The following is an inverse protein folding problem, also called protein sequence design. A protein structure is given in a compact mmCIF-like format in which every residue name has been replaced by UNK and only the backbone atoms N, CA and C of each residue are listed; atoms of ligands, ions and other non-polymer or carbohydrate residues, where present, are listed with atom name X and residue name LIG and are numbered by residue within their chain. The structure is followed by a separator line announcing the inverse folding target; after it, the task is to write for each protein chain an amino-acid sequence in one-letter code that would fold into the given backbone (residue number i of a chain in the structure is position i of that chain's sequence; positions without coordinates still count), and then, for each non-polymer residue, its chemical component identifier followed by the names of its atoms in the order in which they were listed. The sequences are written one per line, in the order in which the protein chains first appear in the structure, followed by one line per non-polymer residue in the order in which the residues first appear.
data_IF_048949671691
#
_entry.id   IF_048949671691
#
_cell.length_a   1.000
_cell.length_b   1.000
_cell.length_c   1.000
_cell.angle_alpha   90.00
_cell.angle_beta   90.00
_cell.angle_gamma   90.00
#
_symmetry.space_group_name_H-M   'P 1'
#
loop_
_entity.id
_entity.type
_entity.pdbx_description
1 polymer ?
#
# COMPACT_ATOMS: atom_id res chain seq x y z
N UNK A 1 -2.84 -16.37 26.79
CA UNK A 1 -4.02 -15.49 26.45
C UNK A 1 -3.86 -13.97 25.27
N UNK A 2 -2.80 -12.96 25.64
CA UNK A 2 -3.19 -12.28 24.79
C UNK A 2 -2.30 -12.18 23.66
N UNK A 3 -1.31 -12.85 23.83
CA UNK A 3 -0.56 -13.25 22.32
C UNK A 3 -1.42 -13.66 20.96
N UNK A 4 -2.35 -14.29 21.21
CA UNK A 4 -3.75 -14.73 20.15
C UNK A 4 -4.21 -13.57 19.74
N UNK A 5 -4.45 -12.76 20.01
CA UNK A 5 -5.43 -11.60 19.98
C UNK A 5 -4.67 -10.78 18.79
N UNK A 6 -3.56 -10.87 19.17
CA UNK A 6 -2.62 -10.06 17.78
C UNK A 6 -2.41 -10.63 16.22
N UNK A 7 -2.67 -11.78 16.59
CA UNK A 7 -2.54 -12.64 15.33
C UNK A 7 -3.76 -12.25 14.40
N UNK A 8 -4.83 -12.25 14.97
CA UNK A 8 -6.05 -11.70 14.04
C UNK A 8 -6.83 -10.41 13.99
N UNK A 9 -5.90 -9.73 13.95
CA UNK A 9 -6.16 -8.18 13.16
C UNK A 9 -5.98 -8.61 11.74
N UNK A 10 -6.60 -10.04 11.45
CA UNK A 10 -7.06 -9.81 9.99
C UNK A 10 -7.08 -8.19 9.40
N UNK A 11 -6.37 -7.89 8.30
CA UNK A 11 -6.54 -6.59 7.60
C UNK A 11 -8.14 -7.32 6.88
N UNK A 12 -9.05 -6.53 6.86
CA UNK A 12 -10.37 -6.88 6.45
C UNK A 12 -9.77 -6.70 4.89
N UNK A 13 -9.40 -7.73 4.05
CA UNK A 13 -9.16 -7.13 2.60
C UNK A 13 -10.19 -7.19 2.17
N UNK A 14 -10.46 -5.96 1.99
CA UNK A 14 -11.56 -4.98 0.90
C UNK A 14 -11.28 -6.07 0.12
N UNK A 15 -12.68 -6.91 -0.75
CA UNK A 15 -12.08 -7.77 -1.82
C UNK A 15 -12.32 -6.15 -3.01
N UNK A 16 -11.08 -6.13 -2.97
CA UNK A 16 -10.85 -5.78 -4.71
C UNK A 16 -11.58 -6.14 -5.36
N UNK A 17 -11.84 -5.15 -6.22
CA UNK A 17 -12.81 -6.05 -7.31
C UNK A 17 -11.89 -6.35 -8.10
N UNK A 18 -10.57 -6.40 -8.37
CA UNK A 18 -9.89 -7.07 -9.06
C UNK A 18 -9.71 -8.69 -8.21
N UNK A 19 -10.48 -8.81 -7.00
CA UNK A 19 -9.78 -10.31 -6.08
C UNK A 19 -8.55 -9.96 -5.85
N UNK A 20 -7.82 -10.97 -4.97
CA UNK A 20 -6.46 -11.30 -3.97
C UNK A 20 -5.62 -10.69 -5.07
N UNK A 21 -5.39 -9.26 -5.78
CA UNK A 21 -4.41 -8.37 -5.96
C UNK A 21 -3.62 -8.84 -7.53
N UNK A 22 -5.00 -9.38 -8.12
CA UNK A 22 -4.80 -9.82 -9.53
C UNK A 22 -4.93 -8.56 -10.22
N UNK A 23 -4.06 -8.50 -11.01
CA UNK A 23 -4.99 -6.91 -11.72
C UNK A 23 -5.28 -7.11 -13.49
N UNK A 24 -5.57 -8.29 -13.71
CA UNK A 24 -5.88 -8.58 -14.69
C UNK A 24 -7.27 -9.93 -14.52
N UNK A 25 -8.15 -9.79 -14.68
CA UNK A 25 -9.53 -10.94 -15.02
C UNK A 25 -10.24 -11.31 -16.00
N UNK A 26 -10.17 -12.88 -15.67
CA UNK A 26 -10.91 -13.54 -16.47
C UNK A 26 -12.38 -13.98 -16.34
N UNK A 27 -12.89 -14.55 -17.49
CA UNK A 27 -14.81 -14.57 -17.55
C UNK A 27 -15.52 -15.18 -16.11
N UNK A 28 -14.04 -16.18 -15.54
CA UNK A 28 -14.41 -17.05 -14.38
C UNK A 28 -14.70 -16.35 -12.74
N UNK A 29 -14.08 -15.01 -13.01
CA UNK A 29 -14.19 -14.16 -11.64
C UNK A 29 -15.48 -13.45 -11.67
N UNK A 30 -16.36 -13.70 -12.24
CA UNK A 30 -17.83 -13.37 -12.20
C UNK A 30 -18.49 -14.15 -11.21
N UNK A 31 -18.87 -13.21 -10.37
CA UNK A 31 -19.50 -14.42 -8.74
C UNK A 31 -18.69 -14.40 -7.94
N UNK A 32 -17.50 -14.32 -7.79
CA UNK A 32 -16.80 -14.95 -6.96
C UNK A 32 -16.03 -13.71 -5.70
N UNK A 33 -16.53 -12.40 -6.35
CA UNK A 33 -15.95 -11.01 -5.55
C UNK A 33 -17.37 -10.31 -5.07
N UNK A 34 -18.12 -11.07 -5.90
CA UNK A 34 -19.71 -10.25 -5.64
C UNK A 34 -20.89 -11.34 -4.74
N UNK A 35 -20.55 -12.59 -4.30
CA UNK A 35 -21.27 -13.71 -4.09
C UNK A 35 -21.01 -15.19 -4.45
N UNK A 36 -21.72 -15.95 -4.48
CA UNK A 36 -21.63 -17.23 -5.03
C UNK A 36 -22.13 -17.28 -6.63
N UNK A 37 -21.03 -17.63 -7.29
CA UNK A 37 -21.28 -18.03 -8.76
C UNK A 37 -21.96 -18.89 -9.11
N UNK A 38 -22.77 -20.06 -8.25
CA UNK A 38 -23.99 -21.06 -8.50
C UNK A 38 -24.98 -19.93 -8.73
N UNK A 39 -25.06 -18.63 -7.88
CA UNK A 39 -26.18 -17.89 -7.39
C UNK A 39 -26.39 -17.20 -8.74
N UNK A 40 -25.49 -16.74 -9.91
CA UNK A 40 -25.43 -15.87 -10.82
C UNK A 40 -26.90 -16.20 -11.65
N UNK A 41 -27.85 -14.65 -11.93
CA UNK A 41 -28.61 -14.50 -12.57
C UNK A 41 -28.19 -14.41 -13.98
N UNK A 42 -29.11 -13.54 -15.02
CA UNK A 42 -27.92 -13.53 -16.46
C UNK A 42 -28.59 -11.49 -16.22
N UNK A 43 -27.75 -10.78 -16.26
CA UNK A 43 -27.71 -9.36 -16.35
C UNK A 43 -29.02 -9.04 -17.88
N UNK A 44 -30.42 -8.33 -17.06
CA UNK A 44 -30.76 -7.56 -18.92
C UNK A 44 -29.91 -6.26 -19.40
N UNK A 45 -29.01 -6.16 -18.73
CA UNK A 45 -27.84 -4.62 -19.69
C UNK A 45 -27.69 -5.32 -21.08
N UNK A 46 -27.62 -4.11 -21.65
CA UNK A 46 -26.97 -4.16 -22.95
C UNK A 46 -25.80 -3.46 -23.35
N UNK A 47 -24.70 -4.42 -23.32
CA UNK A 47 -23.60 -3.53 -23.81
C UNK A 47 -22.82 -3.62 -25.37
N UNK A 48 -22.45 -2.65 -25.16
CA UNK A 48 -21.75 -2.06 -26.73
C UNK A 48 -20.55 -1.60 -26.46
N UNK A 49 -19.54 -1.81 -27.37
CA UNK A 49 -17.99 -2.00 -27.25
C UNK A 49 -17.85 -1.05 -28.52
N UNK A 50 -17.05 0.29 -28.45
CA UNK A 50 -16.81 1.03 -30.13
C UNK A 50 -15.49 1.26 -29.22
N UNK A 51 -14.58 1.30 -30.52
CA UNK A 51 -13.06 1.93 -30.41
C UNK A 51 -12.63 3.11 -31.33
N UNK A 52 -11.23 3.89 -31.08
CA UNK A 52 -11.16 4.70 -32.46
C UNK A 52 -11.53 4.23 -34.02
N UNK A 53 -12.02 5.57 -34.95
CA UNK A 53 -12.00 4.65 -36.03
C UNK A 53 -10.73 3.88 -36.79
N UNK A 54 -9.39 4.22 -36.57
CA UNK A 54 -8.13 3.94 -36.53
C UNK A 54 -7.29 3.73 -36.04
N UNK A 55 -6.98 2.61 -35.62
CA UNK A 55 -5.74 1.94 -34.67
C UNK A 55 -4.61 1.51 -35.64
N UNK A 56 -3.26 1.87 -34.71
CA UNK A 56 -2.40 1.09 -34.98
C UNK A 56 -1.76 0.29 -33.96
N UNK A 57 -1.21 -0.46 -34.45
CA UNK A 57 0.18 -1.39 -33.66
C UNK A 57 1.01 -0.34 -32.97
N UNK A 58 1.62 -0.74 -31.61
CA UNK A 58 1.95 0.30 -30.63
C UNK A 58 1.97 1.80 -30.13
N UNK A 59 0.47 2.16 -31.03
CA UNK A 59 -0.05 3.70 -30.73
C UNK A 59 -0.86 3.07 -29.89
N UNK A 60 -1.32 3.69 -28.74
CA UNK A 60 -2.27 3.56 -27.67
C UNK A 60 -3.88 4.62 -28.13
N UNK A 61 -4.73 3.50 -28.01
CA UNK A 61 -5.69 3.61 -28.15
C UNK A 61 -7.56 3.14 -27.75
N UNK A 62 -8.31 3.74 -27.64
CA UNK A 62 -9.61 3.98 -26.61
C UNK A 62 -10.31 2.98 -27.03
N UNK A 63 -10.90 2.23 -26.33
CA UNK A 63 -11.81 1.01 -26.40
C UNK A 63 -13.22 1.80 -24.84
N UNK A 64 -14.17 1.65 -25.61
CA UNK A 64 -15.61 2.30 -24.55
C UNK A 64 -16.57 0.76 -24.77
N UNK A 65 -16.84 0.82 -23.44
CA UNK A 65 -17.64 -0.11 -23.38
C UNK A 65 -19.30 1.23 -22.87
N UNK A 66 -19.94 0.68 -23.74
CA UNK A 66 -21.35 1.64 -22.93
C UNK A 66 -22.44 0.22 -22.27
N UNK A 67 -23.01 0.41 -20.98
CA UNK A 67 -24.11 -0.31 -20.74
C UNK A 67 -24.91 0.30 -20.67
N UNK A 68 -26.40 -0.33 -20.97
CA UNK A 68 -27.59 0.27 -21.43
C UNK A 68 -28.50 -0.96 -20.62
N UNK A 69 -29.96 0.12 -20.17
CA UNK A 69 -30.59 -1.07 -19.51
C UNK A 69 -30.04 -1.56 -17.97
N UNK A 70 -29.24 -1.03 -17.63
CA UNK A 70 -28.74 -1.41 -16.16
C UNK A 70 -30.01 -1.39 -14.97
N UNK A 71 -30.28 -2.40 -14.21
CA UNK A 71 -31.19 -3.04 -13.09
C UNK A 71 -30.09 -2.93 -12.15
N UNK A 72 -30.00 -1.63 -11.23
CA UNK A 72 -28.94 -2.01 -10.56
C UNK A 72 -29.51 -2.32 -8.78
N UNK A 73 -28.98 -2.84 -7.76
CA UNK A 73 -29.06 -3.60 -6.55
C UNK A 73 -28.95 -2.00 -5.56
N UNK A 74 -29.32 -2.22 -4.73
CA UNK A 74 -29.46 -1.06 -3.97
C UNK A 74 -28.01 -0.44 -3.58
N UNK A 75 -26.78 -1.31 -3.33
CA UNK A 75 -25.51 -1.29 -3.65
C UNK A 75 -25.08 -0.01 -4.52
N UNK A 76 -25.41 -0.43 -5.69
CA UNK A 76 -25.41 0.69 -6.82
C UNK A 76 -24.00 0.25 -7.97
N UNK A 77 -23.23 -0.83 -6.95
CA UNK A 77 -21.62 -0.95 -7.63
C UNK A 77 -22.03 -1.86 -8.42
N UNK A 78 -21.03 -1.95 -9.77
CA UNK A 78 -21.00 -2.36 -10.71
C UNK A 78 -19.84 -2.49 -11.46
N UNK A 79 -19.50 -3.75 -11.88
CA UNK A 79 -17.93 -4.13 -12.51
C UNK A 79 -18.07 -4.53 -13.70
N UNK A 80 -17.24 -4.14 -14.73
CA UNK A 80 -17.09 -4.36 -15.90
C UNK A 80 -16.25 -4.37 -16.35
N UNK A 81 -15.35 -5.99 -17.48
CA UNK A 81 -14.67 -6.29 -17.42
C UNK A 81 -14.41 -6.20 -19.32
N UNK A 82 -13.00 -5.55 -19.82
CA UNK A 82 -12.39 -5.99 -20.97
C UNK A 82 -11.82 -7.44 -21.31
N UNK A 83 -12.35 -8.05 -22.62
CA UNK A 83 -11.84 -9.36 -22.73
C UNK A 83 -11.27 -9.69 -23.84
N UNK A 84 -11.00 -10.73 -24.53
CA UNK A 84 -10.47 -11.12 -25.98
C UNK A 84 -11.23 -12.91 -26.19
N UNK A 85 -11.76 -13.44 -25.21
CA UNK A 85 -12.30 -14.38 -24.81
C UNK A 85 -13.03 -14.69 -24.44
N UNK A 86 -14.48 -15.48 -24.37
CA UNK A 86 -14.99 -15.82 -23.80
C UNK A 86 -15.49 -17.18 -23.36
N UNK A 87 -14.60 -17.83 -23.00
CA UNK A 87 -13.78 -19.24 -22.63
C UNK A 87 -13.68 -18.76 -21.15
N UNK A 88 -13.49 -18.06 -20.35
CA UNK A 88 -12.93 -17.89 -18.84
C UNK A 88 -11.56 -18.28 -18.64
N UNK A 89 -10.46 -18.98 -19.69
CA UNK A 89 -9.15 -18.89 -19.73
C UNK A 89 -8.36 -17.93 -20.62
N UNK A 90 -7.30 -17.20 -20.21
CA UNK A 90 -6.85 -16.66 -21.20
C UNK A 90 -7.58 -15.82 -22.32
N UNK A 91 -8.72 -15.33 -21.14
CA UNK A 91 -9.50 -14.09 -22.20
C UNK A 91 -8.96 -12.74 -21.88
N UNK A 92 -8.15 -12.07 -21.19
CA UNK A 92 -7.48 -11.12 -21.43
C UNK A 92 -6.75 -10.27 -22.21
N UNK A 93 -6.75 -9.29 -22.23
CA UNK A 93 -6.04 -8.54 -23.59
C UNK A 93 -4.85 -8.86 -23.90
N UNK A 94 -4.51 -8.91 -22.32
CA UNK A 94 -2.65 -9.22 -22.18
C UNK A 94 -2.49 -10.49 -23.30
N UNK A 95 -3.73 -11.80 -23.02
CA UNK A 95 -3.09 -12.87 -23.54
C UNK A 95 -3.52 -12.98 -24.99
N UNK A 96 -4.12 -11.92 -25.27
CA UNK A 96 -4.33 -11.33 -27.08
C UNK A 96 -3.29 -10.01 -27.40
N UNK A 97 -1.77 -10.03 -26.82
CA UNK A 97 -0.84 -9.40 -27.25
C UNK A 97 -1.50 -7.48 -27.08
N UNK A 98 -2.38 -7.73 -26.33
CA UNK A 98 -3.03 -5.99 -25.94
C UNK A 98 -2.32 -5.44 -24.09
N UNK A 99 -1.49 -4.46 -24.20
CA UNK A 99 -1.41 -3.66 -23.13
C UNK A 99 -2.19 -2.47 -22.85
N UNK A 100 -2.93 -2.98 -21.34
CA UNK A 100 -4.02 -2.04 -20.76
C UNK A 100 -2.99 -1.05 -20.15
N UNK A 101 -3.28 0.54 -20.48
CA UNK A 101 -2.30 1.57 -20.33
C UNK A 101 -2.93 2.76 -19.25
N UNK A 102 -4.41 2.52 -19.20
CA UNK A 102 -4.80 3.34 -18.25
C UNK A 102 -6.45 2.80 -18.37
N UNK A 103 -7.10 2.89 -17.36
CA UNK A 103 -8.74 2.52 -17.44
C UNK A 103 -9.47 3.93 -16.80
N UNK A 104 -10.50 3.68 -16.73
CA UNK A 104 -11.66 4.69 -16.32
C UNK A 104 -11.21 5.15 -14.50
N UNK A 105 -10.55 4.18 -13.65
CA UNK A 105 -10.45 4.71 -12.45
C UNK A 105 -9.11 4.79 -12.41
N UNK A 106 -8.49 5.05 -13.02
CA UNK A 106 -7.01 5.32 -12.97
C UNK A 106 -5.45 4.30 -12.70
N UNK A 107 -6.00 3.20 -13.15
CA UNK A 107 -5.62 2.15 -12.89
C UNK A 107 -4.65 1.34 -14.35
N UNK A 108 -4.43 0.42 -14.61
CA UNK A 108 -4.18 -0.50 -15.70
C UNK A 108 -4.33 -1.82 -15.63
N UNK A 109 -5.94 -1.95 -15.53
CA UNK A 109 -6.65 -3.50 -15.12
C UNK A 109 -7.52 -3.32 -16.27
N UNK A 110 -7.76 -4.59 -16.93
CA UNK A 110 -9.09 -5.02 -17.84
C UNK A 110 -10.21 -4.91 -17.16
N UNK A 111 -10.49 -4.46 -15.59
CA UNK A 111 -11.44 -4.46 -15.01
C UNK A 111 -11.84 -2.80 -14.31
N UNK A 112 -12.91 -2.60 -14.81
CA UNK A 112 -13.90 -1.04 -13.92
C UNK A 112 -14.28 -1.48 -12.71
N UNK A 113 -14.78 -0.72 -11.55
CA UNK A 113 -15.46 -0.62 -10.72
C UNK A 113 -16.36 0.68 -11.21
N UNK A 114 -17.72 0.52 -10.76
CA UNK A 114 -18.47 1.86 -10.48
C UNK A 114 -19.46 1.88 -9.88
N UNK A 115 -19.53 2.85 -8.70
CA UNK A 115 -20.72 3.26 -7.85
C UNK A 115 -21.60 4.02 -8.45
N UNK A 116 -22.85 3.38 -9.32
CA UNK A 116 -24.12 4.53 -9.74
C UNK A 116 -24.88 5.10 -8.99
N UNK A 117 -25.60 6.08 -9.53
CA UNK A 117 -26.97 6.75 -8.22
C UNK A 117 -28.00 5.91 -8.59
N UNK A 118 -28.48 5.85 -8.17
CA UNK A 118 -29.99 5.66 -7.44
C UNK A 118 -31.01 5.62 -9.09
N UNK A 119 -30.86 4.84 -9.82
CA UNK A 119 -32.20 5.15 -11.10
C UNK A 119 -30.86 5.18 -12.42
N UNK A 120 -30.06 5.20 -12.33
CA UNK A 120 -29.27 5.62 -13.62
C UNK A 120 -28.94 4.19 -14.23
N UNK A 121 -29.88 3.99 -15.36
CA UNK A 121 -29.63 2.80 -16.37
C UNK A 121 -28.97 2.78 -17.23
N UNK A 122 -27.64 3.64 -17.36
CA UNK A 122 -26.56 3.96 -18.60
C UNK A 122 -25.52 4.22 -17.94
N UNK A 123 -24.08 3.40 -18.37
CA UNK A 123 -22.99 4.76 -18.09
C UNK A 123 -21.76 3.91 -19.00
N UNK A 124 -20.95 4.47 -19.34
CA UNK A 124 -19.76 3.94 -20.16
C UNK A 124 -17.75 4.13 -19.24
N UNK A 125 -17.44 3.23 -19.64
CA UNK A 125 -16.31 3.05 -19.09
C UNK A 125 -15.34 2.53 -20.41
N UNK A 126 -14.04 3.22 -20.06
CA UNK A 126 -12.76 3.38 -21.14
C UNK A 126 -11.56 2.41 -20.20
N UNK A 127 -10.95 1.82 -21.84
CA UNK A 127 -9.56 1.83 -21.51
C UNK A 127 -8.82 1.95 -22.58
N UNK A 128 -7.90 2.43 -22.33
CA UNK A 128 -6.37 2.90 -23.46
C UNK A 128 -5.51 1.90 -23.08
N UNK A 129 -5.59 0.82 -24.60
CA UNK A 129 -5.01 -0.21 -24.81
C UNK A 129 -4.45 0.12 -26.13
N UNK A 130 -3.03 -0.93 -26.13
CA UNK A 130 -1.90 -0.68 -27.15
C UNK A 130 -1.79 -1.84 -27.34
N UNK A 131 -1.78 -2.17 -29.08
CA UNK A 131 -1.88 -3.84 -29.55
C UNK A 131 0.28 -3.80 -29.45
N UNK A 132 0.80 -4.99 -29.31
CA UNK A 132 2.14 -5.53 -29.90
C UNK A 132 2.41 -5.47 -31.23
N UNK A 133 1.60 -5.90 -31.91
CA UNK A 133 1.49 -6.83 -33.32
C UNK A 133 0.47 -6.26 -34.58
N UNK A 134 0.71 -6.23 -35.46
CA UNK A 134 -0.75 -6.09 -36.35
C UNK A 134 -1.74 -6.95 -36.57
N UNK A 135 -2.44 -6.73 -36.98
CA UNK A 135 -3.49 -7.84 -36.75
C UNK A 135 -5.16 -7.33 -36.58
N UNK A 136 -5.98 -8.65 -36.34
CA UNK A 136 -7.10 -8.13 -36.28
C UNK A 136 -7.29 -9.23 -34.61
N UNK A 137 -8.20 -8.66 -33.66
CA UNK A 137 -8.53 -8.76 -32.20
C UNK A 137 -9.77 -8.52 -32.45
N UNK A 138 -10.54 -9.35 -31.85
CA UNK A 138 -11.60 -9.86 -30.92
C UNK A 138 -12.22 -9.14 -29.62
N UNK A 139 -12.82 -7.96 -28.94
CA UNK A 139 -12.94 -8.03 -27.80
C UNK A 139 -14.25 -8.19 -27.61
N UNK A 140 -14.45 -8.52 -26.06
CA UNK A 140 -15.94 -8.75 -25.48
C UNK A 140 -15.68 -7.71 -24.40
N UNK A 141 -17.26 -7.85 -23.72
CA UNK A 141 -17.14 -7.06 -22.17
C UNK A 141 -18.08 -7.92 -21.77
N UNK A 142 -17.88 -7.96 -20.24
CA UNK A 142 -18.93 -8.43 -18.91
C UNK A 142 -19.23 -7.95 -18.25
N UNK A 143 -20.09 -7.81 -17.86
CA UNK A 143 -20.75 -6.78 -16.91
C UNK A 143 -20.88 -7.66 -15.66
N UNK A 144 -20.87 -7.49 -14.33
CA UNK A 144 -21.29 -7.99 -12.81
C UNK A 144 -21.64 -6.83 -12.19
N UNK A 145 -22.68 -7.04 -11.45
CA UNK A 145 -23.47 -6.50 -10.19
C UNK A 145 -24.69 -7.34 -9.28
N UNK A 146 -25.10 -7.14 -8.59
CA UNK A 146 -25.87 -7.31 -7.39
C UNK A 146 -24.92 -7.56 -6.19
N UNK A 147 -25.77 -8.31 -5.10
CA UNK A 147 -25.53 -8.31 -4.09
C UNK A 147 -24.73 -9.86 -3.92
N UNK A 148 -24.41 -10.42 -2.85
CA UNK A 148 -23.53 -11.55 -2.45
C UNK A 148 -25.35 -12.57 -2.57
N UNK A 149 -26.07 -12.68 -2.84
CA UNK A 149 -27.74 -13.34 -2.35
C UNK A 149 -28.33 -12.76 -3.92
N UNK A 150 -27.76 -12.23 -4.86
CA UNK A 150 -28.53 -12.29 -5.84
C UNK A 150 -27.15 -11.57 -7.21
N UNK A 151 -26.25 -12.25 -7.27
CA UNK A 151 -25.43 -11.14 -8.45
C UNK A 151 -26.29 -11.55 -9.82
N UNK A 152 -25.77 -10.62 -10.85
CA UNK A 152 -26.04 -10.90 -12.15
C UNK A 152 -24.76 -10.98 -12.63
N UNK A 153 -24.86 -11.79 -14.04
CA UNK A 153 -23.84 -11.68 -14.71
C UNK A 153 -24.06 -11.41 -16.35
N UNK A 154 -23.29 -10.98 -17.22
CA UNK A 154 -23.85 -10.88 -18.53
C UNK A 154 -22.34 -10.51 -19.54
N UNK A 155 -22.24 -10.76 -20.59
CA UNK A 155 -20.87 -10.72 -21.57
C UNK A 155 -21.76 -10.61 -23.24
N UNK A 156 -21.14 -9.55 -23.81
CA UNK A 156 -21.37 -9.47 -25.17
C UNK A 156 -22.00 -10.41 -25.79
N UNK A 157 -22.94 -10.72 -26.51
CA UNK A 157 -23.63 -11.69 -27.60
C UNK A 157 -22.07 -12.57 -28.23
N UNK A 158 -21.15 -11.22 -29.19
CA UNK A 158 -20.47 -11.08 -29.98
C UNK A 158 -19.47 -10.31 -30.01
N UNK A 159 -18.04 -10.78 -30.59
CA UNK A 159 -16.80 -9.85 -30.10
C UNK A 159 -16.79 -8.89 -31.43
N UNK A 160 -16.77 -7.51 -30.30
CA UNK A 160 -16.27 -6.20 -31.21
C UNK A 160 -14.68 -6.55 -32.24
N UNK A 161 -14.93 -6.57 -33.70
CA UNK A 161 -13.49 -6.67 -34.25
C UNK A 161 -12.57 -5.29 -34.07
N UNK A 162 -11.53 -5.10 -34.19
CA UNK A 162 -10.51 -4.44 -33.74
C UNK A 162 -9.35 -4.50 -35.14
N UNK A 163 -9.12 -3.64 -35.75
CA UNK A 163 -7.71 -4.59 -36.74
C UNK A 163 -6.98 -3.06 -35.85
N UNK A 164 -5.56 -3.33 -35.39
CA UNK A 164 -4.63 -2.96 -35.71
C UNK A 164 -3.49 -3.07 -36.91
N UNK A 165 -3.64 -1.77 -37.42
CA UNK A 165 -3.15 -1.02 -38.34
C UNK A 165 -1.64 -1.11 -38.48
N UNK A 166 -0.61 -1.38 -39.56
CA UNK A 166 0.98 -0.86 -39.19
C UNK A 166 1.21 0.83 -40.03
N UNK A 167 1.56 1.44 -38.86
CA UNK A 167 1.83 3.02 -38.21
C UNK A 167 2.66 3.53 -39.60
N UNK A 168 1.74 4.55 -40.22
CA UNK A 168 2.64 5.58 -40.88
C UNK A 168 4.24 5.89 -40.28
N UNK A 169 5.61 5.71 -41.18
CA UNK A 169 6.51 6.03 -40.94
C UNK A 169 6.95 7.92 -40.08
N UNK A 170 5.74 8.51 -40.85
CA UNK A 170 6.15 9.97 -40.53
C UNK A 170 4.86 10.40 -39.15
N UNK A 171 4.15 9.63 -38.44
CA UNK A 171 2.96 9.46 -37.86
C UNK A 171 3.62 10.42 -36.34
N UNK A 172 3.30 11.66 -35.98
CA UNK A 172 4.03 12.28 -34.82
C UNK A 172 2.89 11.38 -33.73
N UNK A 173 4.08 10.37 -32.68
CA UNK A 173 3.11 9.42 -31.75
C UNK A 173 3.96 9.84 -30.34
N UNK A 174 3.30 9.44 -29.23
CA UNK A 174 3.93 8.99 -28.17
C UNK A 174 5.18 8.00 -28.38
N UNK A 175 6.48 7.49 -27.52
CA UNK A 175 7.87 7.02 -27.95
C UNK A 175 6.69 5.48 -27.66
N UNK A 176 6.77 4.01 -28.33
CA UNK A 176 7.01 2.90 -28.13
C UNK A 176 6.74 2.32 -26.38
N UNK A 177 7.73 3.02 -25.64
CA UNK A 177 7.71 2.41 -24.56
C UNK A 177 7.44 3.27 -23.36
N UNK A 178 5.88 4.59 -24.01
CA UNK A 178 5.52 5.07 -23.06
C UNK A 178 4.56 4.56 -21.92
N UNK A 179 4.59 4.77 -20.77
CA UNK A 179 3.86 4.58 -19.79
C UNK A 179 3.20 5.92 -18.91
N UNK A 180 1.74 5.98 -19.45
CA UNK A 180 1.02 7.14 -18.19
C UNK A 180 1.65 6.86 -17.06
N UNK A 181 1.57 8.33 -16.84
CA UNK A 181 1.27 7.99 -14.85
C UNK A 181 0.25 8.25 -14.71
N UNK A 182 -0.63 7.20 -13.43
CA UNK A 182 -1.54 7.00 -13.04
C UNK A 182 -1.98 7.70 -11.54
N UNK A 183 -1.05 8.30 -11.31
CA UNK A 183 -1.23 8.72 -9.95
C UNK A 183 -0.47 10.01 -9.49
N UNK A 184 -0.80 10.59 -8.69
CA UNK A 184 -0.75 11.83 -8.55
C UNK A 184 -0.47 12.68 -6.99
N UNK A 185 0.37 13.77 -6.44
CA UNK A 185 0.50 13.54 -5.15
C UNK A 185 -0.87 14.94 -4.63
N UNK A 186 -1.74 14.91 -3.92
CA UNK A 186 -2.75 16.19 -3.35
C UNK A 186 -1.56 17.44 -2.94
N UNK A 187 -1.80 18.26 -3.53
CA UNK A 187 -1.15 19.74 -2.60
C UNK A 187 0.20 20.14 -3.98
N UNK A 188 0.32 19.08 -4.82
CA UNK A 188 1.88 19.27 -5.60
C UNK A 188 1.16 19.41 -6.92
N UNK A 189 1.51 20.01 -7.77
CA UNK A 189 1.67 20.39 -9.14
C UNK A 189 2.40 18.80 -9.86
N UNK A 190 1.72 18.28 -10.93
CA UNK A 190 2.40 17.54 -11.37
C UNK A 190 3.17 17.59 -12.86
N UNK A 191 4.14 16.83 -13.03
CA UNK A 191 5.07 17.67 -13.92
C UNK A 191 4.71 15.83 -14.76
N UNK A 192 3.92 16.03 -15.83
CA UNK A 192 3.80 15.18 -17.40
C UNK A 192 4.94 15.15 -18.29
N UNK A 193 6.19 13.61 -18.11
CA UNK A 193 7.26 13.55 -19.20
C UNK A 193 6.53 12.89 -20.15
N UNK A 194 6.92 13.81 -21.24
CA UNK A 194 6.62 13.12 -22.54
C UNK A 194 7.52 12.95 -23.71
N UNK A 195 7.89 11.41 -24.08
CA UNK A 195 8.82 10.91 -25.39
C UNK A 195 8.13 11.04 -26.10
N UNK A 196 8.39 11.59 -27.06
CA UNK A 196 8.05 11.28 -28.58
C UNK A 196 8.94 10.86 -29.72
N UNK A 197 8.38 10.86 -30.63
CA UNK A 197 8.84 10.59 -32.47
C UNK A 197 7.63 11.50 -33.22
N UNK A 198 8.56 11.67 -34.08
CA UNK A 198 8.27 12.66 -35.61
C UNK A 198 7.28 13.67 -34.78
N UNK A 199 7.26 14.46 -33.48
CA UNK A 199 6.83 15.45 -32.91
C UNK A 199 7.83 16.83 -32.87
N UNK A 200 7.25 17.75 -33.72
CA UNK A 200 7.81 19.29 -33.75
C UNK A 200 6.97 20.27 -33.16
N UNK A 201 5.56 19.54 -32.24
CA UNK A 201 5.11 20.69 -31.17
C UNK A 201 4.47 19.71 -30.75
N UNK A 202 4.04 20.24 -29.20
CA UNK A 202 2.83 19.64 -28.40
C UNK A 202 2.33 19.79 -27.66
N UNK A 203 0.91 19.94 -27.15
CA UNK A 203 -0.08 20.53 -26.79
C UNK A 203 -0.52 19.53 -25.69
N UNK A 204 -0.89 19.53 -24.28
CA UNK A 204 -1.16 18.99 -23.49
C UNK A 204 -2.74 19.70 -23.02
N UNK A 205 -3.64 18.90 -23.06
CA UNK A 205 -5.10 19.01 -22.74
C UNK A 205 -5.80 18.36 -21.13
N UNK A 206 -5.91 18.86 -20.22
CA UNK A 206 -6.21 18.06 -19.10
C UNK A 206 -8.02 18.62 -18.92
N UNK A 207 -8.85 18.02 -17.80
CA UNK A 207 -10.39 17.93 -17.74
C UNK A 207 -10.38 17.01 -16.34
N UNK A 208 -10.92 17.34 -15.64
CA UNK A 208 -11.66 16.78 -14.40
C UNK A 208 -12.99 15.90 -14.98
N UNK A 209 -13.69 14.98 -14.45
CA UNK A 209 -14.91 14.54 -14.57
C UNK A 209 -15.79 15.14 -14.78
N UNK A 210 -16.82 14.72 -16.19
CA UNK A 210 -17.67 16.24 -16.56
C UNK A 210 -17.13 17.70 -16.53
N UNK A 211 -15.77 17.85 -16.85
CA UNK A 211 -15.43 19.42 -17.21
C UNK A 211 -14.79 19.40 -18.07
N UNK A 212 -14.64 21.32 -18.47
CA UNK A 212 -14.18 20.72 -20.03
C UNK A 212 -12.77 21.17 -19.92
N UNK A 213 -12.17 20.58 -21.19
CA UNK A 213 -10.78 20.61 -21.47
C UNK A 213 -9.90 21.73 -21.49
N UNK A 214 -8.89 21.64 -20.90
CA UNK A 214 -7.98 23.20 -20.09
C UNK A 214 -6.41 22.75 -20.94
N UNK A 215 -6.03 23.73 -21.29
CA UNK A 215 -4.68 23.33 -21.74
C UNK A 215 -3.38 23.74 -20.65
N UNK A 216 -2.76 22.40 -20.61
CA UNK A 216 -1.45 22.58 -19.64
C UNK A 216 -0.40 23.96 -20.23
N UNK A 217 0.40 23.96 -19.31
CA UNK A 217 1.66 25.03 -19.87
C UNK A 217 2.52 23.59 -20.28
N UNK A 218 3.46 23.49 -21.50
CA UNK A 218 4.02 22.60 -22.01
C UNK A 218 5.58 23.56 -22.50
N UNK A 219 6.36 22.91 -21.97
CA UNK A 219 8.11 23.41 -22.42
C UNK A 219 8.58 21.93 -23.08
N UNK A 220 9.10 22.53 -24.12
CA UNK A 220 10.26 21.23 -24.90
C UNK A 220 11.33 21.35 -23.40
N UNK A 221 12.23 20.13 -23.30
CA UNK A 221 13.05 19.78 -22.26
C UNK A 221 14.23 18.83 -22.50
N UNK A 222 14.13 18.75 -23.93
CA UNK A 222 15.30 18.09 -24.73
C UNK A 222 14.68 17.83 -26.36
N UNK A 223 15.42 17.17 -27.13
CA UNK A 223 14.89 16.89 -28.38
C UNK A 223 14.38 15.37 -27.92
N UNK A 224 12.71 15.85 -28.67
CA UNK A 224 11.53 14.80 -28.94
C UNK A 224 11.41 14.55 -27.06
N UNK A 225 11.61 15.26 -25.96
CA UNK A 225 11.36 15.23 -24.91
C UNK A 225 10.48 16.49 -24.49
N UNK A 226 9.59 16.45 -23.97
CA UNK A 226 8.24 17.60 -23.55
C UNK A 226 8.02 17.32 -21.93
N UNK A 227 7.86 18.20 -21.31
CA UNK A 227 7.33 18.82 -20.02
C UNK A 227 5.88 19.21 -19.78
N UNK A 228 4.97 18.95 -19.73
CA UNK A 228 3.87 19.52 -19.10
C UNK A 228 3.43 19.43 -17.60
N UNK A 229 2.73 20.65 -17.32
CA UNK A 229 2.81 20.95 -15.81
C UNK A 229 0.98 21.19 -15.91
N UNK A 230 0.19 20.05 -14.87
CA UNK A 230 -0.96 19.65 -14.14
C UNK A 230 -0.90 20.36 -13.09
N UNK A 231 -1.92 21.68 -12.96
CA UNK A 231 -1.93 22.03 -11.37
C UNK A 231 -1.80 21.51 -10.37
N UNK A 232 -2.31 21.60 -9.41
CA UNK A 232 -1.99 21.03 -7.67
C UNK A 232 -3.24 20.51 -7.47
N UNK A 233 -4.45 18.96 -7.00
CA UNK A 233 -5.31 18.84 -6.90
C UNK A 233 -5.38 19.48 -5.41
N UNK A 234 -6.60 19.87 -5.09
CA UNK A 234 -6.47 20.08 -3.41
C UNK A 234 -7.69 18.90 -3.05
N UNK A 235 -8.03 18.15 -3.46
CA UNK A 235 -9.09 16.70 -3.10
C UNK A 235 -8.70 15.82 -4.12
N UNK A 236 -8.93 14.39 -2.86
CA UNK A 236 -8.70 13.26 -4.00
C UNK A 236 -9.97 13.51 -5.37
N UNK A 237 -9.66 13.61 -6.31
CA UNK A 237 -10.60 13.70 -7.47
C UNK A 237 -9.39 13.02 -8.88
N UNK A 238 -9.82 12.49 -9.69
CA UNK A 238 -9.92 11.72 -11.00
C UNK A 238 -9.57 13.03 -12.00
N UNK A 239 -8.38 12.98 -12.57
CA UNK A 239 -9.20 13.77 -14.17
C UNK A 239 -7.85 13.39 -15.35
N UNK A 240 -8.56 13.48 -16.54
CA UNK A 240 -7.90 12.99 -17.09
C UNK A 240 -7.14 14.00 -18.18
N UNK A 241 -6.13 13.47 -18.78
CA UNK A 241 -5.11 14.39 -19.51
C UNK A 241 -5.20 13.33 -21.00
N UNK A 242 -4.57 14.67 -21.99
CA UNK A 242 -4.39 13.85 -23.51
C UNK A 242 -3.05 14.96 -23.92
N UNK A 243 -2.56 14.38 -25.13
CA UNK A 243 -1.53 15.13 -25.78
C UNK A 243 -2.37 14.91 -27.25
N UNK A 244 -1.95 16.09 -28.09
CA UNK A 244 -2.21 16.80 -29.38
C UNK A 244 -0.47 16.75 -29.70
N UNK A 245 -0.38 16.25 -30.92
CA UNK A 245 0.90 15.58 -31.49
C UNK A 245 0.84 16.24 -32.67
N UNK A 246 1.81 17.52 -33.45
CA UNK A 246 2.28 17.92 -34.28
C UNK A 246 3.67 17.83 -35.26
N UNK A 247 3.57 17.31 -36.77
CA UNK A 247 5.01 17.50 -36.78
C UNK A 247 4.81 17.15 -38.88
N UNK A 248 5.29 16.17 -39.47
CA UNK A 248 5.45 16.57 -40.83
C UNK A 248 4.27 15.86 -41.23
N UNK A 249 4.20 15.03 -39.95
CA UNK A 249 2.90 13.66 -40.39
C UNK A 249 1.42 14.18 -40.38
N UNK A 250 0.48 13.68 -39.93
CA UNK A 250 -0.89 13.86 -39.80
C UNK A 250 -0.92 14.34 -38.33
N UNK A 251 -1.59 15.06 -37.86
CA UNK A 251 -1.78 15.51 -36.06
C UNK A 251 -2.55 14.61 -35.80
N UNK A 252 -1.48 13.46 -34.44
CA UNK A 252 -2.16 12.91 -33.70
C UNK A 252 -3.02 13.33 -32.08
N UNK A 253 -3.53 13.21 -31.81
CA UNK A 253 -4.59 13.48 -30.55
C UNK A 253 -4.40 12.10 -29.96
N UNK A 254 -4.03 12.12 -29.05
CA UNK A 254 -3.74 10.89 -27.50
C UNK A 254 -5.06 10.15 -27.27
N UNK A 255 -5.39 9.06 -26.83
CA UNK A 255 -6.77 8.92 -26.03
C UNK A 255 -6.49 9.85 -24.55
N UNK A 256 -7.45 9.94 -23.73
CA UNK A 256 -8.01 10.35 -22.82
C UNK A 256 -6.92 9.52 -21.50
N UNK A 257 -5.35 9.59 -20.63
CA UNK A 257 -5.17 9.20 -19.91
C UNK A 257 -5.99 9.79 -18.46
N UNK A 258 -6.03 8.20 -17.39
CA UNK A 258 -6.83 8.97 -16.24
C UNK A 258 -5.66 9.29 -14.97
N UNK A 259 -5.59 10.03 -14.59
CA UNK A 259 -4.42 10.38 -13.22
C UNK A 259 -5.52 10.68 -12.01
N UNK A 260 -4.99 10.10 -10.60
CA UNK A 260 -5.61 10.12 -9.64
C UNK A 260 -5.26 10.97 -8.64
N UNK A 261 -5.66 11.50 -7.82
CA UNK A 261 -5.09 12.33 -6.90
C UNK A 261 -5.12 11.96 -5.96
N UNK A 262 -3.80 11.23 -4.58
CA UNK A 262 -3.64 10.69 -3.61
C UNK A 262 -3.15 11.07 -2.82
N UNK A 263 -3.66 10.82 -1.91
CA UNK A 263 -2.77 11.17 -0.25
C UNK A 263 -1.13 11.20 0.04
N UNK A 264 -0.34 12.07 0.01
CA UNK A 264 1.25 11.42 -0.20
C UNK A 264 0.90 10.15 0.81
N UNK A 265 1.67 9.20 0.67
CA UNK A 265 1.93 7.95 1.82
C UNK A 265 2.74 8.20 2.79
N UNK A 266 2.17 7.46 3.94
CA UNK A 266 3.17 7.63 4.81
C UNK A 266 4.54 7.09 4.80
N UNK A 267 5.36 7.92 4.50
CA UNK A 267 6.72 7.70 4.70
C UNK A 267 7.35 6.89 5.91
N UNK A 268 7.40 5.96 6.05
CA UNK A 268 7.66 5.10 7.14
C UNK A 268 9.23 4.80 7.13
N UNK A 269 9.83 5.69 7.69
CA UNK A 269 11.22 5.45 8.34
C UNK A 269 11.49 4.24 8.59
N UNK A 270 12.40 3.18 8.26
CA UNK A 270 12.75 1.78 8.13
C UNK A 270 13.04 1.85 9.78
N UNK A 271 14.53 2.59 9.77
CA UNK A 271 14.83 2.58 10.92
C UNK A 271 13.96 3.43 12.39
N UNK A 272 12.58 3.95 12.34
CA UNK A 272 12.03 3.97 13.08
C UNK A 272 10.78 3.02 13.29
N UNK A 273 10.82 1.84 12.48
CA UNK A 273 10.00 0.96 12.50
C UNK A 273 10.94 -0.24 13.56
N UNK A 274 12.28 -0.50 13.23
CA UNK A 274 13.27 -1.25 13.98
C UNK A 274 13.33 -0.63 14.92
N UNK A 275 13.48 0.45 15.17
CA UNK A 275 13.34 0.75 16.73
C UNK A 275 12.36 1.15 17.48
N UNK A 276 11.04 0.73 16.93
CA UNK A 276 9.58 0.55 17.85
C UNK A 276 9.68 -1.03 17.73
N UNK A 277 9.85 -1.86 17.07
CA UNK A 277 9.87 -3.48 17.30
C UNK A 277 11.00 -3.78 17.98
N UNK A 278 12.02 -3.25 18.40
CA UNK A 278 13.26 -3.43 19.58
C UNK A 278 12.52 -3.02 20.31
N UNK A 279 11.27 -1.77 20.82
CA UNK A 279 10.92 -1.12 21.94
C UNK A 279 10.05 -1.98 22.83
N UNK A 280 9.35 -2.86 21.99
CA UNK A 280 8.52 -3.70 22.08
C UNK A 280 8.83 -4.78 22.62
N UNK A 281 10.12 -5.22 21.79
CA UNK A 281 10.66 -7.21 22.37
C UNK A 281 10.89 -6.52 23.79
N UNK A 282 11.86 -5.45 24.16
CA UNK A 282 12.21 -5.24 25.37
C UNK A 282 11.21 -5.44 26.33
N UNK A 283 10.16 -4.52 26.00
CA UNK A 283 8.97 -4.75 26.90
C UNK A 283 8.17 -5.94 27.06
N UNK A 284 8.16 -6.60 26.23
CA UNK A 284 7.67 -8.07 26.33
C UNK A 284 8.64 -9.06 27.19
N UNK A 285 9.91 -8.82 26.73
CA UNK A 285 10.61 -9.40 27.64
C UNK A 285 11.02 -8.69 28.71
N UNK A 286 11.29 -7.89 29.38
CA UNK A 286 11.01 -7.17 30.51
C UNK A 286 9.37 -7.81 31.39
N UNK A 287 8.38 -7.92 30.40
CA UNK A 287 7.12 -8.26 30.97
C UNK A 287 7.38 -9.81 31.57
N UNK A 288 7.80 -10.87 30.51
CA UNK A 288 8.18 -12.08 30.88
C UNK A 288 8.86 -12.21 32.22
N UNK A 289 10.10 -11.31 32.45
CA UNK A 289 10.94 -11.73 33.39
C UNK A 289 10.61 -11.29 35.14
N UNK A 290 10.15 -10.03 34.55
CA UNK A 290 8.53 -9.72 35.56
C UNK A 290 8.16 -10.72 36.51
N UNK A 291 7.07 -11.42 35.23
CA UNK A 291 6.54 -12.38 35.66
C UNK A 291 7.10 -13.55 36.33
N UNK A 292 7.65 -14.14 35.61
CA UNK A 292 9.06 -15.23 35.93
C UNK A 292 9.43 -14.77 37.63
N UNK A 293 10.37 -13.65 37.50
CA UNK A 293 10.48 -13.26 39.36
C UNK A 293 9.30 -13.48 40.45
N UNK A 294 8.05 -13.25 40.05
CA UNK A 294 7.04 -13.10 40.83
C UNK A 294 6.51 -15.29 41.13
N UNK A 295 6.45 -15.40 39.97
CA UNK A 295 6.36 -17.07 40.61
C UNK A 295 7.35 -17.93 40.55
N UNK A 296 8.78 -17.33 40.22
CA UNK A 296 9.82 -17.94 40.42
C UNK A 296 9.51 -18.28 42.58
N UNK A 297 9.84 -19.38 42.72
CA UNK A 297 9.81 -20.29 44.34
C UNK A 297 11.18 -19.50 44.87
N UNK A 298 11.13 -18.80 45.60
CA UNK A 298 12.26 -18.48 46.77
C UNK A 298 13.41 -19.52 46.51
N UNK A 299 14.35 -19.18 46.50
CA UNK A 299 15.68 -20.79 46.66
C UNK A 299 15.22 -20.71 48.12
N UNK A 300 14.91 -21.98 48.75
CA UNK A 300 15.15 -22.05 49.84
C UNK A 300 16.49 -22.19 50.30
N UNK A 301 16.41 -20.77 50.99
CA UNK A 301 17.39 -20.94 52.07
C UNK A 301 18.18 -22.36 52.63
N UNK A 302 18.83 -22.89 52.08
CA UNK A 302 19.78 -23.97 52.53
C UNK A 302 20.41 -24.06 53.63
N UNK A 303 19.58 -24.33 55.02
CA UNK A 303 19.81 -24.36 56.54
C UNK A 303 20.90 -25.55 56.38
N UNK A 304 22.42 -24.54 56.11
CA UNK A 304 23.42 -25.43 56.40
C UNK A 304 23.31 -25.72 57.83
N UNK A 305 22.89 -27.28 57.81
CA UNK A 305 23.46 -27.25 59.56
C UNK A 305 24.51 -27.47 59.64
N UNK A 306 25.15 -26.77 60.40
CA UNK A 306 26.60 -25.92 60.52
C UNK A 306 27.29 -26.54 61.67
N UNK A 307 26.39 -28.52 62.50
CA UNK A 307 26.72 -28.98 63.67
C UNK A 307 27.02 -30.27 63.16
N UNK A 308 27.60 -30.22 61.74
CA UNK A 308 28.79 -31.34 61.41
C UNK A 308 30.04 -31.76 60.82
N UNK A 309 30.78 -30.60 61.11
CA UNK A 309 32.19 -30.41 60.97
C UNK A 309 32.97 -29.53 62.27
N UNK A 310 32.73 -30.60 63.42
CA UNK A 310 33.95 -30.55 64.59
C UNK A 310 34.96 -31.77 64.40
N UNK A 311 36.04 -31.41 64.15
CA UNK A 311 36.85 -32.49 63.90
C UNK A 311 37.75 -32.22 65.37
N UNK A 312 36.95 -33.35 66.16
CA UNK A 312 37.96 -33.43 67.89
C UNK A 312 39.54 -33.66 67.04
N UNK A 313 39.89 -33.61 68.36
CA UNK A 313 41.83 -33.72 68.52
C UNK A 313 42.65 -32.52 68.04
N UNK A 314 43.19 -31.42 68.81
CA UNK A 314 44.78 -31.83 68.88
C UNK A 314 45.17 -30.93 69.72
N UNK A 315 45.71 -30.81 70.82
CA UNK A 315 46.20 -29.92 71.81
C UNK A 315 47.54 -29.50 70.92
N UNK A 316 48.06 -28.46 71.66
CA UNK A 316 49.23 -28.26 72.09
C UNK A 316 49.59 -26.63 71.05
N UNK A 317 49.77 -25.85 71.72
CA UNK A 317 50.39 -24.34 71.82
C UNK A 317 51.89 -24.31 70.95
N UNK A 318 52.83 -23.23 70.30
CA UNK A 318 52.38 -22.30 71.31
C UNK A 318 52.40 -21.04 70.36
N UNK A 319 52.14 -19.64 71.12
CA UNK A 319 52.29 -18.44 70.61
C UNK A 319 53.41 -18.02 70.13
N UNK A 320 52.82 -17.17 68.61
CA UNK A 320 53.44 -16.04 67.99
C UNK A 320 52.66 -15.06 67.99
N UNK A 321 53.38 -14.12 68.28
CA UNK A 321 52.72 -12.42 67.80
C UNK A 321 52.00 -12.40 66.47
N UNK A 322 51.22 -11.51 66.67
CA UNK A 322 50.22 -10.33 66.23
C UNK A 322 51.41 -9.81 64.91
N UNK A 323 50.15 -9.53 63.69
CA UNK A 323 50.51 -8.75 62.89
C UNK A 323 49.01 -8.62 62.23
N UNK A 324 48.21 -7.10 62.85
CA UNK A 324 47.01 -6.90 61.95
C UNK A 324 47.26 -6.28 60.75
N UNK A 325 46.48 -6.86 59.77
CA UNK A 325 45.95 -5.94 58.82
C UNK A 325 44.98 -6.63 58.68
N UNK A 326 43.71 -6.18 58.52
CA UNK A 326 42.62 -5.17 57.91
C UNK A 326 41.94 -6.02 56.55
N UNK A 327 41.19 -6.77 57.31
CA UNK A 327 40.01 -6.86 55.82
C UNK A 327 38.38 -7.26 56.53
N UNK A 328 38.25 -6.51 57.76
CA UNK A 328 36.89 -6.25 58.17
C UNK A 328 35.52 -6.42 56.99
N UNK A 329 34.85 -6.85 56.15
CA UNK A 329 33.46 -6.82 55.87
C UNK A 329 32.23 -6.88 56.84
N UNK A 330 32.38 -6.00 57.29
CA UNK A 330 31.19 -5.53 58.13
C UNK A 330 30.54 -4.10 57.36
N UNK A 331 29.94 -4.50 57.00
CA UNK A 331 29.40 -3.00 55.80
C UNK A 331 28.57 -2.79 57.28
N UNK A 332 29.20 -1.68 58.26
CA UNK A 332 28.32 -1.11 59.14
C UNK A 332 27.28 0.11 58.04
N UNK A 333 25.92 0.35 58.79
CA UNK A 333 25.05 0.83 58.08
C UNK A 333 25.30 2.76 58.60
N UNK A 334 25.81 3.33 57.31
CA UNK A 334 26.22 4.80 57.41
C UNK A 334 25.29 5.59 58.49
N UNK A 335 26.06 6.15 59.59
CA UNK A 335 25.38 7.18 60.80
C UNK A 335 24.48 7.99 60.19
N UNK A 336 23.34 7.59 60.99
CA UNK A 336 22.20 8.89 60.70
C UNK A 336 22.59 9.93 60.34
N UNK A 337 22.01 11.38 59.40
CA UNK A 337 22.28 12.67 59.75
C UNK A 337 21.67 13.08 60.93
N UNK A 338 21.68 14.03 61.66
CA UNK A 338 21.06 14.76 62.80
C UNK A 338 19.69 15.27 62.37
N UNK A 339 19.52 15.24 61.25
CA UNK A 339 17.95 15.87 60.56
C UNK A 339 17.35 14.17 60.33
N UNK A 340 17.71 13.22 60.32
CA UNK A 340 17.11 12.22 59.65
C UNK A 340 17.46 11.85 58.62
N UNK A 341 16.66 11.08 57.63
CA UNK A 341 16.87 10.65 56.36
C UNK A 341 16.87 12.46 55.31
N UNK A 342 17.56 12.11 54.29
CA UNK A 342 17.72 12.75 53.49
C UNK A 342 15.97 12.74 52.37
N UNK A 343 15.77 14.16 52.21
CA UNK A 343 14.53 14.24 51.48
C UNK A 343 14.08 13.52 50.13
N UNK A 344 13.33 12.37 50.74
CA UNK A 344 13.02 11.51 49.29
C UNK A 344 13.59 10.42 49.82
N UNK A 345 14.59 9.92 50.76
CA UNK A 345 15.12 8.61 50.58
C UNK A 345 14.51 7.68 52.03
N UNK A 346 14.81 6.67 51.47
CA UNK A 346 13.75 5.82 52.33
C UNK A 346 15.47 5.16 52.59
N UNK A 347 14.95 3.88 53.86
CA UNK A 347 16.03 3.20 54.22
C UNK A 347 16.92 2.39 54.07
N UNK A 348 16.25 1.74 53.01
CA UNK A 348 17.18 0.67 52.14
C UNK A 348 18.11 1.45 51.53
N UNK A 349 17.67 3.07 50.61
CA UNK A 349 18.63 3.58 49.83
C UNK A 349 19.79 4.19 50.88
N UNK A 350 20.30 4.47 51.78
CA UNK A 350 20.73 5.05 53.38
C UNK A 350 21.55 3.81 53.78
N UNK A 351 20.94 2.50 53.54
CA UNK A 351 22.04 1.61 53.37
C UNK A 351 23.03 1.26 53.01
N UNK A 352 22.89 1.85 51.29
CA UNK A 352 23.29 1.38 50.64
C UNK A 352 24.36 2.47 50.22
N UNK A 353 23.53 3.44 50.21
CA UNK A 353 24.47 4.70 49.37
C UNK A 353 24.70 5.72 50.70
N UNK A 354 24.45 5.64 52.05
CA UNK A 354 24.36 6.34 52.81
C UNK A 354 26.28 7.33 53.23
N UNK A 355 27.09 6.23 52.79
CA UNK A 355 28.23 6.65 53.01
C UNK A 355 29.01 7.72 52.14
N UNK A 356 27.71 6.98 51.16
CA UNK A 356 28.66 7.96 49.64
C UNK A 356 27.71 9.28 50.05
N UNK A 357 26.54 9.91 50.55
CA UNK A 357 25.86 10.75 50.53
C UNK A 357 27.11 11.55 51.71
N UNK A 358 27.12 11.24 53.02
CA UNK A 358 28.03 11.51 53.93
C UNK A 358 29.51 12.42 53.04
N UNK A 359 29.76 11.28 52.07
CA UNK A 359 31.72 11.94 51.79
C UNK A 359 31.07 13.02 50.33
N UNK A 360 29.53 13.63 50.36
CA UNK A 360 29.36 14.41 49.34
C UNK A 360 29.27 14.18 48.19
N UNK A 361 29.10 12.76 48.09
CA UNK A 361 29.45 12.27 46.09
C UNK A 361 27.91 12.72 45.06
N UNK A 362 26.96 12.81 46.26
CA UNK A 362 25.43 13.28 45.45
C UNK A 362 24.78 14.79 46.30
N UNK A 363 26.14 15.83 45.76
CA UNK A 363 26.05 17.17 46.04
C UNK A 363 24.79 17.63 46.84
N UNK A 364 24.75 17.27 47.91
CA UNK A 364 23.77 18.00 49.12
C UNK A 364 24.39 18.99 49.59
N UNK A 365 24.59 20.29 49.14
CA UNK A 365 24.62 21.42 49.77
C UNK A 365 24.22 21.69 50.97
N UNK A 366 25.14 22.25 51.64
CA UNK A 366 24.78 22.45 52.87
C UNK A 366 23.69 23.60 53.04
N UNK A 367 23.09 23.47 53.53
CA UNK A 367 22.16 24.60 55.01
C UNK A 367 22.36 23.61 56.59
#
# INVERSE_FOLDING_TARGET
MLLSFLLFSSTYGAAEPGGNGDATRDMQCGGACHGDAALNETSLATLTLSSSSTVYAGIPTTITLTATNLSLSSTGVVGFFLLTDTTGHSDTPQDAGWEVLSDSNGGAANYVEQTLSSGQSETSVSWVVRSSDIGTTSFFAAIHHGGSSSPFFGVTPSGYSVEASEVPENLPRLSADFTPQSERILGVPTELVLQTEFAESVQVQWKVEGGVAMSAQVNSSGENMWSATIPAALQPTSLQWRAILQGDGPEQTTPWFTLTAEEAGWEVEEFAVYLQAFALLFLIAGAVISLQSRFSPLPESSKYDQTDLLPQHLDTAPAIESVTDGLSEDSEVAPLPAGGLPNGWNEDQWRWYGHDYLAGKYGGGQE
#
